data_IF_953646667401
#
_entry.id   IF_953646667401
#
_cell.length_a   1.000
_cell.length_b   1.000
_cell.length_c   1.000
_cell.angle_alpha   90.00
_cell.angle_beta   90.00
_cell.angle_gamma   90.00
#
_symmetry.space_group_name_H-M   'P 1'
#
loop_
_entity.id
_entity.type
_entity.pdbx_description
1 polymer ?
#
# COMPACT_ATOMS: atom_id res chain seq x y z
N UNK A 1 8.80 16.63 -48.33
CA UNK A 1 8.34 14.74 -48.31
C UNK A 1 8.08 14.33 -47.55
N UNK A 2 6.89 13.56 -47.28
CA UNK A 2 6.24 12.57 -46.29
C UNK A 2 7.05 11.27 -45.76
N UNK A 3 7.15 11.06 -44.65
CA UNK A 3 5.98 11.02 -43.64
C UNK A 3 6.11 9.56 -44.10
N UNK A 4 6.89 8.88 -42.94
CA UNK A 4 6.49 7.20 -42.53
C UNK A 4 6.78 7.53 -40.68
N UNK A 5 5.56 7.48 -40.09
CA UNK A 5 5.45 7.24 -39.06
C UNK A 5 5.62 5.46 -38.73
N UNK A 6 6.29 4.40 -38.86
CA UNK A 6 5.99 3.63 -38.46
C UNK A 6 4.96 3.24 -37.10
N UNK A 7 3.83 3.23 -37.31
CA UNK A 7 2.38 2.70 -37.10
C UNK A 7 2.72 1.00 -37.16
N UNK A 8 3.00 0.03 -36.25
CA UNK A 8 3.30 -1.35 -35.90
C UNK A 8 1.51 -1.81 -35.57
N UNK A 9 0.72 -1.25 -36.53
CA UNK A 9 -0.49 -2.22 -36.51
C UNK A 9 -0.25 -3.64 -36.50
N UNK A 10 -0.96 -4.17 -35.48
CA UNK A 10 -1.02 -5.70 -34.86
C UNK A 10 -2.42 -5.75 -35.41
N UNK A 11 -1.98 -6.54 -36.73
CA UNK A 11 -3.56 -7.49 -37.41
C UNK A 11 -4.27 -8.09 -36.58
N UNK A 12 -5.61 -8.06 -36.79
CA UNK A 12 -6.26 -9.07 -36.49
C UNK A 12 -6.44 -9.83 -35.19
N UNK A 13 -6.71 -9.80 -34.45
CA UNK A 13 -7.84 -10.52 -33.55
C UNK A 13 -8.69 -9.76 -32.77
N UNK A 14 -9.87 -10.71 -32.67
CA UNK A 14 -11.09 -9.57 -32.15
C UNK A 14 -10.45 -9.20 -31.17
N UNK A 15 -10.79 -7.68 -31.00
CA UNK A 15 -10.90 -6.69 -29.65
C UNK A 15 -12.15 -6.77 -29.77
N UNK A 16 -12.95 -7.53 -28.41
CA UNK A 16 -13.63 -7.21 -27.48
C UNK A 16 -13.16 -5.86 -27.24
N UNK A 17 -14.48 -5.05 -26.55
CA UNK A 17 -14.39 -3.83 -26.12
C UNK A 17 -13.49 -3.17 -25.30
N UNK A 18 -12.28 -3.51 -24.88
CA UNK A 18 -11.28 -3.67 -23.69
C UNK A 18 -11.21 -2.27 -23.57
N UNK A 19 -12.25 -2.22 -22.56
CA UNK A 19 -12.41 -1.26 -21.54
C UNK A 19 -11.16 -0.54 -20.95
N UNK A 20 -10.73 0.56 -21.43
CA UNK A 20 -8.90 1.38 -21.24
C UNK A 20 -9.13 2.00 -19.48
N UNK A 21 -10.02 1.22 -18.80
CA UNK A 21 -10.27 1.20 -17.70
C UNK A 21 -9.53 -0.31 -16.43
N UNK A 22 -9.27 0.24 -15.32
CA UNK A 22 -8.25 -0.64 -13.90
C UNK A 22 -9.52 -2.14 -14.16
N UNK A 23 -8.29 -2.99 -14.30
CA UNK A 23 -8.36 -4.46 -14.45
C UNK A 23 -9.19 -4.89 -12.98
N UNK A 24 -10.31 -5.95 -12.87
CA UNK A 24 -10.95 -6.00 -11.77
C UNK A 24 -10.54 -6.57 -10.97
N UNK A 25 -10.44 -6.45 -9.66
CA UNK A 25 -10.17 -7.13 -8.47
C UNK A 25 -10.48 -8.14 -8.17
N UNK A 26 -9.29 -9.34 -8.42
CA UNK A 26 -9.27 -10.24 -7.81
C UNK A 26 -8.91 -10.42 -6.48
N UNK A 27 -10.10 -11.11 -5.91
CA UNK A 27 -10.28 -11.83 -4.40
C UNK A 27 -10.66 -13.36 -4.56
N UNK A 28 -10.18 -14.20 -3.64
CA UNK A 28 -10.11 -15.21 -3.41
C UNK A 28 -11.36 -15.30 -2.46
N UNK A 29 -12.67 -16.09 -2.20
CA UNK A 29 -13.24 -16.04 -1.35
C UNK A 29 -13.42 -17.23 -0.75
N UNK A 30 -12.33 -18.42 -0.77
CA UNK A 30 -12.57 -19.31 -0.06
C UNK A 30 -11.72 -18.86 1.07
N UNK A 31 -10.63 -17.72 0.77
CA UNK A 31 -10.33 -17.07 2.35
C UNK A 31 -11.34 -16.19 3.16
N UNK A 32 -12.62 -16.20 2.85
CA UNK A 32 -13.15 -15.91 3.81
C UNK A 32 -14.71 -16.60 4.64
N UNK A 33 -14.16 -17.18 6.01
CA UNK A 33 -14.94 -17.54 6.87
C UNK A 33 -16.19 -16.53 6.24
N UNK A 34 -17.01 -16.96 5.13
CA UNK A 34 -18.54 -15.60 5.32
C UNK A 34 -19.31 -16.54 5.84
N UNK A 35 -20.16 -15.82 6.35
CA UNK A 35 -21.85 -16.55 6.60
C UNK A 35 -22.33 -16.72 5.83
N UNK A 36 -23.24 -17.72 5.22
CA UNK A 36 -23.55 -17.91 3.67
C UNK A 36 -24.72 -17.19 3.40
N UNK A 37 -25.07 -16.36 4.12
CA UNK A 37 -25.82 -14.86 4.13
C UNK A 37 -25.36 -14.32 2.82
N UNK A 38 -24.44 -14.21 2.39
CA UNK A 38 -23.78 -13.08 1.44
C UNK A 38 -22.92 -13.99 0.51
N UNK A 39 -22.67 -14.89 0.38
CA UNK A 39 -21.58 -15.86 -0.17
C UNK A 39 -21.91 -15.86 -1.89
N UNK A 40 -23.11 -16.07 -1.91
CA UNK A 40 -23.23 -15.59 -3.65
C UNK A 40 -23.11 -14.24 -4.22
N UNK A 41 -23.51 -13.77 -3.05
CA UNK A 41 -23.23 -11.80 -3.98
C UNK A 41 -21.49 -11.85 -4.09
N UNK A 42 -21.31 -12.17 -3.08
CA UNK A 42 -19.70 -11.92 -2.85
C UNK A 42 -19.17 -12.83 -4.12
N UNK A 43 -19.34 -14.21 -5.00
CA UNK A 43 -19.15 -15.09 -5.70
C UNK A 43 -19.10 -14.22 -6.70
N UNK A 44 -20.35 -13.50 -7.13
CA UNK A 44 -20.68 -12.85 -7.98
C UNK A 44 -19.70 -11.64 -8.46
N UNK A 45 -19.62 -11.04 -7.36
CA UNK A 45 -18.49 -10.42 -7.81
C UNK A 45 -16.87 -10.69 -8.08
N UNK A 46 -16.40 -11.33 -7.31
CA UNK A 46 -15.17 -12.08 -7.64
C UNK A 46 -15.52 -13.40 -9.29
N UNK A 47 -16.24 -13.31 -9.85
CA UNK A 47 -16.04 -14.30 -11.15
C UNK A 47 -16.63 -13.00 -12.18
N UNK A 48 -16.87 -11.56 -11.92
CA UNK A 48 -17.12 -10.57 -12.47
C UNK A 48 -15.93 -10.60 -13.30
N UNK A 49 -16.04 -10.20 -14.68
CA UNK A 49 -14.95 -10.10 -15.51
C UNK A 49 -14.12 -8.77 -15.90
N UNK A 50 -14.97 -7.66 -15.60
CA UNK A 50 -14.75 -6.56 -15.74
C UNK A 50 -15.08 -5.60 -14.13
N UNK A 51 -14.23 -4.01 -14.37
CA UNK A 51 -14.19 -3.34 -13.03
C UNK A 51 -15.99 -2.48 -13.29
N UNK A 52 -16.29 -2.44 -14.27
CA UNK A 52 -17.87 -2.11 -14.55
C UNK A 52 -18.79 -3.12 -14.08
N UNK A 53 -18.69 -4.33 -14.17
CA UNK A 53 -19.78 -5.36 -13.79
C UNK A 53 -19.40 -5.16 -11.75
N UNK A 54 -18.12 -5.19 -11.24
CA UNK A 54 -17.85 -5.25 -10.31
C UNK A 54 -18.19 -4.33 -9.47
N UNK A 55 -18.66 -2.62 -9.96
CA UNK A 55 -18.90 -1.90 -9.66
C UNK A 55 -20.39 -1.85 -9.01
N UNK A 56 -21.20 -2.45 -9.66
CA UNK A 56 -22.94 -1.89 -9.38
C UNK A 56 -23.35 -3.32 -8.17
N UNK A 57 -22.15 -4.47 -8.42
CA UNK A 57 -22.29 -5.26 -7.05
C UNK A 57 -21.89 -4.80 -6.02
N UNK A 58 -21.21 -4.69 -5.91
CA UNK A 58 -20.24 -3.58 -4.56
C UNK A 58 -21.11 -2.84 -4.17
N UNK A 59 -21.79 -1.57 -5.11
CA UNK A 59 -23.11 -0.90 -4.83
C UNK A 59 -24.04 -1.87 -4.09
N UNK A 60 -24.50 -2.65 -4.87
CA UNK A 60 -25.39 -3.67 -4.11
C UNK A 60 -25.56 -4.16 -3.05
N UNK A 61 -24.16 -4.54 -2.77
CA UNK A 61 -23.79 -5.06 -1.39
C UNK A 61 -23.41 -4.23 -0.15
N UNK A 62 -23.15 -2.91 -0.60
CA UNK A 62 -23.30 -2.02 0.28
C UNK A 62 -24.64 -1.58 0.56
N UNK A 63 -25.83 -1.30 -0.40
CA UNK A 63 -27.21 -1.43 -0.33
C UNK A 63 -27.60 -1.85 1.01
N UNK A 64 -26.88 -3.06 1.34
CA UNK A 64 -27.50 -4.32 2.04
C UNK A 64 -27.71 -3.81 3.80
N UNK A 65 -26.41 -2.43 3.79
CA UNK A 65 -26.35 -2.30 5.47
C UNK A 65 -27.46 -1.42 5.33
N UNK A 66 -28.47 -0.91 5.53
CA UNK A 66 -29.51 -0.41 5.73
C UNK A 66 -30.24 -0.52 7.42
N UNK A 67 -30.21 -1.03 8.00
CA UNK A 67 -30.47 -1.38 9.31
C UNK A 67 -29.29 -1.86 10.23
N UNK A 68 -28.49 -2.74 9.96
CA UNK A 68 -27.48 -2.34 11.22
C UNK A 68 -25.38 -3.10 10.73
N UNK A 69 -25.03 -2.81 11.32
CA UNK A 69 -23.27 -3.02 10.61
C UNK A 69 -23.38 -4.25 10.20
N UNK A 70 -23.27 -4.71 9.46
CA UNK A 70 -22.45 -6.61 9.25
C UNK A 70 -20.93 -6.43 9.02
N UNK A 71 -20.05 -7.12 9.85
CA UNK A 71 -18.70 -7.30 9.86
C UNK A 71 -18.49 -8.19 8.02
N UNK A 72 -19.43 -8.56 8.19
CA UNK A 72 -18.85 -9.52 6.46
C UNK A 72 -19.12 -8.75 5.62
N UNK A 73 -19.52 -8.34 5.54
CA UNK A 73 -19.82 -6.88 4.32
C UNK A 73 -18.27 -5.82 4.70
N UNK A 74 -17.92 -5.41 6.13
CA UNK A 74 -16.80 -4.35 6.34
C UNK A 74 -15.57 -5.22 5.61
N UNK A 75 -15.72 -6.65 5.94
CA UNK A 75 -14.25 -7.19 5.67
C UNK A 75 -13.78 -7.42 4.09
N UNK A 76 -15.29 -7.86 3.27
CA UNK A 76 -15.28 -7.87 2.08
C UNK A 76 -14.89 -6.18 1.36
N UNK A 77 -15.19 -5.17 2.26
CA UNK A 77 -15.38 -4.23 1.87
C UNK A 77 -13.87 -3.86 1.88
N UNK A 78 -13.15 -3.80 3.08
CA UNK A 78 -11.54 -3.67 3.19
C UNK A 78 -10.91 -4.70 2.55
N UNK A 79 -10.89 -5.82 2.18
CA UNK A 79 -9.95 -6.52 1.07
C UNK A 79 -10.26 -6.21 -0.34
N UNK A 80 -11.31 -5.71 -0.91
CA UNK A 80 -11.75 -5.18 -1.84
C UNK A 80 -10.65 -3.97 -1.82
N UNK A 81 -10.96 -3.32 -1.14
CA UNK A 81 -9.96 -1.62 -1.15
C UNK A 81 -8.31 -1.80 -1.18
N UNK A 82 -8.27 -3.03 -0.21
CA UNK A 82 -6.70 -3.51 -0.15
C UNK A 82 -6.12 -3.90 -1.68
N UNK A 83 -6.83 -4.63 -2.13
CA UNK A 83 -6.52 -5.42 -3.46
C UNK A 83 -6.55 -4.53 -4.60
N UNK A 84 -7.76 -3.45 -4.71
CA UNK A 84 -7.39 -2.58 -5.71
C UNK A 84 -6.27 -1.62 -5.50
N UNK A 85 -5.74 -1.10 -7.00
CA UNK A 85 -4.74 -0.50 -7.16
C UNK A 85 -5.54 1.38 -6.81
N UNK A 86 -3.98 2.06 -7.09
CA UNK A 86 -4.61 3.61 -6.81
C UNK A 86 -5.68 4.03 -7.28
N UNK A 87 -6.03 4.35 -7.51
CA UNK A 87 -7.13 5.28 -7.66
C UNK A 87 -8.12 4.49 -8.61
N UNK A 88 -8.16 3.53 -8.65
CA UNK A 88 -9.28 2.27 -8.99
C UNK A 88 -10.73 2.49 -8.39
N UNK A 89 -11.54 2.46 -9.25
CA UNK A 89 -13.58 2.71 -9.56
C UNK A 89 -13.49 2.51 -7.85
N UNK A 90 -12.96 0.99 -8.07
CA UNK A 90 -13.75 0.60 -6.47
C UNK A 90 -13.33 0.53 -5.05
N UNK A 91 -12.04 0.95 -5.03
CA UNK A 91 -11.02 1.63 -3.85
C UNK A 91 -11.58 3.34 -4.14
N UNK A 92 -12.04 3.79 -5.01
CA UNK A 92 -12.53 5.38 -4.79
C UNK A 92 -13.98 5.47 -4.55
N UNK A 93 -14.89 4.51 -4.62
CA UNK A 93 -15.93 4.32 -4.20
C UNK A 93 -16.06 3.84 -2.66
N UNK A 94 -15.27 2.80 -2.46
CA UNK A 94 -15.43 2.12 -0.95
C UNK A 94 -14.90 3.57 0.25
N UNK A 95 -13.56 4.24 -0.45
CA UNK A 95 -13.19 5.06 0.08
C UNK A 95 -14.25 6.25 0.69
N UNK A 96 -15.27 6.89 -0.68
CA UNK A 96 -16.38 8.10 -0.53
C UNK A 96 -17.45 7.25 0.52
N UNK A 97 -17.57 6.56 0.29
CA UNK A 97 -18.96 5.30 0.69
C UNK A 97 -18.72 5.53 2.28
N UNK A 98 -17.31 5.07 2.97
CA UNK A 98 -16.59 4.84 4.25
C UNK A 98 -16.69 6.44 5.18
N UNK A 99 -16.34 7.24 3.62
CA UNK A 99 -16.18 8.59 4.28
C UNK A 99 -17.46 9.47 4.98
N UNK A 100 -18.32 9.48 3.81
CA UNK A 100 -19.77 9.78 3.88
C UNK A 100 -20.47 9.58 5.58
N UNK A 101 -19.99 8.14 5.60
CA UNK A 101 -21.06 7.36 6.71
C UNK A 101 -19.72 6.81 7.92
N UNK A 102 -20.28 7.96 8.87
CA UNK A 102 -19.08 8.38 10.30
C UNK A 102 -19.43 6.71 11.03
N UNK A 103 -20.44 6.37 11.05
CA UNK A 103 -20.94 5.10 12.08
C UNK A 103 -19.66 3.67 11.22
N UNK A 104 -19.43 4.02 9.58
CA UNK A 104 -18.43 2.96 9.09
C UNK A 104 -16.97 3.21 9.58
N UNK A 105 -16.49 4.42 9.74
CA UNK A 105 -15.19 4.68 9.96
C UNK A 105 -14.47 4.03 10.91
N UNK A 106 -14.72 3.62 11.75
CA UNK A 106 -14.14 3.21 13.62
C UNK A 106 -14.28 1.67 12.83
N UNK A 107 -15.56 0.86 12.54
CA UNK A 107 -15.42 -0.77 12.07
C UNK A 107 -14.26 -0.92 11.39
N UNK A 108 -14.69 0.00 9.80
CA UNK A 108 -13.82 -0.36 8.48
C UNK A 108 -12.15 0.13 9.29
N UNK A 109 -12.29 1.04 9.77
CA UNK A 109 -10.31 1.07 10.69
C UNK A 109 -9.92 0.20 11.22
N UNK A 110 -10.52 -0.21 11.96
CA UNK A 110 -10.33 -1.60 12.59
C UNK A 110 -10.18 -2.79 11.81
N UNK A 111 -11.04 -2.97 11.05
CA UNK A 111 -10.77 -4.50 9.91
C UNK A 111 -10.06 -3.98 9.41
N UNK A 112 -9.46 -3.00 8.71
CA UNK A 112 -8.35 -2.34 7.98
C UNK A 112 -6.99 -2.65 8.63
N UNK A 113 -6.93 -2.74 9.75
CA UNK A 113 -5.83 -2.34 10.44
C UNK A 113 -4.98 -3.55 11.53
N UNK A 114 -6.40 -4.69 11.07
CA UNK A 114 -6.49 -6.29 11.49
C UNK A 114 -5.55 -7.08 10.15
N UNK A 115 -6.08 -6.71 8.73
CA UNK A 115 -5.98 -6.94 7.86
C UNK A 115 -4.58 -6.47 7.49
N UNK A 116 -3.79 -5.41 7.67
CA UNK A 116 -2.47 -4.99 7.64
C UNK A 116 -1.40 -5.75 8.23
N UNK A 117 -2.06 -5.60 9.65
CA UNK A 117 -1.12 -6.42 10.74
C UNK A 117 -0.81 -8.09 9.96
N UNK A 118 -2.02 -8.90 9.64
CA UNK A 118 -2.01 -9.89 8.99
C UNK A 118 -0.68 -10.41 7.76
N UNK A 119 -1.16 -9.20 6.76
CA UNK A 119 0.18 -8.99 6.04
C UNK A 119 1.45 -8.92 6.43
N UNK A 120 1.88 -7.87 7.63
CA UNK A 120 3.08 -7.69 7.57
C UNK A 120 3.81 -9.00 8.87
N UNK A 121 2.96 -9.75 9.90
CA UNK A 121 3.42 -10.86 10.18
C UNK A 121 4.17 -11.58 9.67
N UNK A 122 4.09 -12.09 8.09
CA UNK A 122 4.86 -13.00 7.80
C UNK A 122 6.38 -12.80 7.57
N UNK A 123 7.27 -13.28 7.67
CA UNK A 123 8.71 -12.77 7.19
C UNK A 123 8.98 -12.67 5.65
N UNK A 124 9.10 -11.54 5.12
CA UNK A 124 8.99 -12.46 3.79
C UNK A 124 10.62 -12.54 2.79
N UNK A 125 10.76 -13.84 1.99
CA UNK A 125 11.62 -14.00 1.45
C UNK A 125 12.41 -13.34 -0.16
N UNK A 126 11.55 -12.96 -0.57
CA UNK A 126 11.73 -11.88 -1.52
C UNK A 126 11.54 -10.23 -1.72
N UNK A 127 11.87 -9.89 -2.32
CA UNK A 127 11.33 -7.55 -2.34
C UNK A 127 10.14 -7.92 -3.12
N UNK A 128 9.66 -9.08 -3.78
CA UNK A 128 8.43 -8.99 -4.50
C UNK A 128 6.52 -8.88 -3.34
N UNK A 129 7.57 -9.86 -2.05
CA UNK A 129 6.14 -9.82 -1.36
C UNK A 129 6.39 -8.37 -0.49
N UNK A 130 7.84 -8.15 -0.61
CA UNK A 130 7.56 -6.51 0.26
C UNK A 130 7.00 -5.38 -0.67
N UNK A 131 7.41 -5.61 -1.60
CA UNK A 131 6.47 -5.12 -2.71
C UNK A 131 5.10 -5.02 -3.06
N UNK A 132 4.30 -6.04 -2.78
CA UNK A 132 3.05 -6.10 -2.78
C UNK A 132 2.35 -5.53 -1.64
N UNK A 133 3.04 -5.89 -0.59
CA UNK A 133 2.58 -5.29 0.85
C UNK A 133 2.54 -3.81 0.74
N UNK A 134 3.80 -3.22 0.79
CA UNK A 134 4.08 -1.89 1.15
C UNK A 134 3.19 -1.31 0.22
N UNK A 135 3.11 -1.20 -1.47
CA UNK A 135 2.35 -0.85 -2.30
C UNK A 135 1.03 -0.50 -1.44
N UNK A 136 0.34 -1.49 -1.16
CA UNK A 136 -0.99 -1.42 -0.66
C UNK A 136 -1.58 -0.48 0.69
N UNK A 137 -0.10 -1.16 1.58
CA UNK A 137 -0.16 0.37 2.49
C UNK A 137 0.20 1.25 2.59
N UNK A 138 0.96 1.92 1.11
CA UNK A 138 0.91 3.39 0.80
C UNK A 138 -0.39 3.90 0.08
N UNK A 139 -0.82 3.05 -0.70
CA UNK A 139 -2.23 3.24 -1.21
C UNK A 139 -3.60 3.57 -0.26
N UNK A 140 -3.31 3.15 1.11
CA UNK A 140 -4.59 3.05 1.86
C UNK A 140 -4.48 4.75 3.00
N UNK A 141 -3.21 5.16 2.51
CA UNK A 141 -3.20 6.54 3.23
C UNK A 141 -3.44 7.87 2.40
N UNK A 142 -3.09 7.31 1.03
CA UNK A 142 -3.72 8.04 0.50
C UNK A 142 -5.19 9.24 0.41
N UNK A 143 -4.84 10.29 0.68
CA UNK A 143 -6.81 10.91 0.77
C UNK A 143 -7.34 10.49 1.48
N UNK A 144 -7.53 9.10 2.54
CA UNK A 144 -8.19 8.41 3.40
C UNK A 144 -8.19 8.72 4.72
N UNK A 145 -8.68 9.18 5.17
CA UNK A 145 -8.63 9.22 7.18
C UNK A 145 -8.74 8.32 7.62
N UNK A 146 -10.05 7.21 7.50
CA UNK A 146 -9.88 6.01 7.46
C UNK A 146 -8.54 5.17 7.99
N UNK A 147 -7.81 5.37 6.07
CA UNK A 147 -6.65 4.48 5.98
C UNK A 147 -5.53 4.60 6.87
N UNK A 148 -5.21 6.43 7.32
CA UNK A 148 -4.29 6.81 7.98
C UNK A 148 -4.61 6.13 8.99
N UNK A 149 -5.92 6.30 9.89
CA UNK A 149 -6.37 5.60 11.69
C UNK A 149 -5.82 4.00 11.44
N UNK A 150 -5.72 3.63 10.55
CA UNK A 150 -5.62 1.81 10.55
C UNK A 150 -4.42 1.90 10.47
N UNK A 151 -3.37 2.72 9.94
CA UNK A 151 -1.64 2.85 9.69
C UNK A 151 -1.43 2.85 10.85
N UNK A 152 -2.06 4.46 11.83
CA UNK A 152 -1.58 4.60 13.47
C UNK A 152 -2.33 3.32 14.34
N UNK A 153 -2.89 2.55 13.85
CA UNK A 153 -2.92 1.74 14.91
C UNK A 153 -1.91 0.36 14.99
N UNK A 154 -1.27 0.37 13.68
CA UNK A 154 -0.47 -0.62 13.13
C UNK A 154 1.07 -0.26 13.19
N UNK A 155 1.35 0.85 13.65
CA UNK A 155 2.39 2.15 13.08
C UNK A 155 3.58 1.19 14.37
N UNK A 156 4.12 0.73 14.81
CA UNK A 156 5.13 0.22 15.80
C UNK A 156 5.45 -1.07 15.07
N UNK A 157 4.67 -2.13 14.41
CA UNK A 157 4.59 -3.51 13.73
C UNK A 157 5.27 -3.34 12.53
N UNK A 158 4.25 -2.00 11.86
CA UNK A 158 4.40 -1.90 10.55
C UNK A 158 6.20 -1.10 10.29
N UNK A 159 6.48 0.15 11.50
CA UNK A 159 7.78 0.69 11.22
C UNK A 159 8.53 -0.57 11.75
N UNK A 160 8.85 -1.85 12.12
CA UNK A 160 9.56 -3.25 12.12
C UNK A 160 9.71 -3.30 10.61
N UNK A 161 7.98 -4.06 10.69
CA UNK A 161 8.33 -4.13 9.16
C UNK A 161 8.96 -3.64 7.79
N UNK A 162 8.81 -2.00 7.34
CA UNK A 162 9.73 -1.29 7.08
C UNK A 162 11.47 -0.58 6.68
N UNK A 163 11.31 -1.26 8.02
CA UNK A 163 12.80 -1.37 8.06
C UNK A 163 13.20 -2.12 7.56
N UNK A 164 12.68 -3.63 8.36
CA UNK A 164 13.52 -4.68 7.87
C UNK A 164 13.25 -5.04 5.76
N UNK A 165 12.12 -3.84 5.49
CA UNK A 165 12.20 -4.07 4.35
C UNK A 165 13.58 -3.06 3.64
N UNK A 166 13.60 -1.80 3.97
CA UNK A 166 14.89 -1.33 3.76
C UNK A 166 15.43 -1.99 3.83
N UNK A 167 16.27 -2.48 4.91
CA UNK A 167 17.70 -3.23 4.63
C UNK A 167 17.67 -4.45 4.07
N UNK A 168 16.58 -4.95 3.46
CA UNK A 168 16.91 -6.16 2.37
C UNK A 168 17.05 -5.06 1.19
N UNK A 169 16.27 -4.44 1.33
CA UNK A 169 16.58 -3.26 -0.42
C UNK A 169 18.07 -2.92 -0.60
N UNK A 170 18.50 -2.67 0.93
CA UNK A 170 19.77 -1.96 0.68
C UNK A 170 20.97 -3.49 0.13
N UNK A 171 20.86 -4.25 0.59
CA UNK A 171 21.93 -5.58 0.85
C UNK A 171 21.78 -5.78 -0.50
N UNK A 172 20.16 -5.91 -0.88
CA UNK A 172 20.45 -6.64 -2.53
C UNK A 172 20.61 -5.84 -3.79
N UNK A 173 20.97 -4.71 -3.39
CA UNK A 173 21.35 -3.35 -4.16
C UNK A 173 22.68 -3.43 -3.70
N UNK A 174 23.22 -3.07 -2.50
CA UNK A 174 24.75 -3.30 -2.36
C UNK A 174 26.04 -4.53 -2.47
N UNK A 175 25.05 -5.87 -2.93
CA UNK A 175 25.54 -7.47 -2.83
C UNK A 175 26.26 -7.47 -3.82
N UNK A 176 27.64 -7.53 -4.02
CA UNK A 176 28.49 -8.19 -5.25
C UNK A 176 28.18 -9.69 -5.47
N UNK A 177 27.75 -10.50 -5.28
CA UNK A 177 27.09 -11.76 -4.92
C UNK A 177 26.02 -11.73 -6.46
N UNK A 178 25.44 -10.81 -6.38
CA UNK A 178 23.93 -10.70 -7.48
C UNK A 178 23.74 -9.77 -8.13
N UNK A 179 24.05 -9.93 -9.22
CA UNK A 179 23.74 -9.13 -10.34
C UNK A 179 22.36 -8.80 -10.78
N UNK A 180 22.13 -7.66 -10.37
CA UNK A 180 20.68 -7.35 -10.38
C UNK A 180 20.73 -6.75 -11.97
N UNK A 181 19.61 -7.17 -12.75
CA UNK A 181 18.75 -6.59 -14.27
C UNK A 181 18.45 -4.96 -13.80
N UNK A 182 18.49 -4.31 -15.00
CA UNK A 182 18.31 -3.06 -14.97
C UNK A 182 16.67 -2.52 -14.72
N UNK A 183 16.07 -3.59 -14.69
CA UNK A 183 14.29 -4.03 -13.94
C UNK A 183 14.53 -4.21 -12.64
N UNK A 184 15.23 -4.73 -12.18
CA UNK A 184 15.12 -5.29 -10.48
C UNK A 184 15.36 -4.26 -10.31
N UNK A 185 16.56 -3.31 -10.54
CA UNK A 185 17.13 -2.63 -9.94
C UNK A 185 15.97 -1.35 -9.54
N UNK A 186 15.27 -1.23 -10.99
CA UNK A 186 14.73 0.03 -10.69
C UNK A 186 13.38 -0.28 -10.13
N UNK A 187 12.68 -1.52 -9.68
CA UNK A 187 11.77 -1.99 -8.85
C UNK A 187 12.24 -1.88 -7.51
N UNK A 188 13.40 -2.35 -6.79
CA UNK A 188 13.74 -2.03 -5.59
C UNK A 188 14.12 -0.55 -5.19
N UNK A 189 14.52 0.40 -6.27
CA UNK A 189 14.28 2.19 -5.98
C UNK A 189 13.01 2.14 -5.51
N UNK A 190 11.96 2.31 -6.28
CA UNK A 190 10.75 2.58 -6.20
C UNK A 190 10.26 1.31 -5.01
N UNK A 191 10.14 0.67 -4.77
CA UNK A 191 10.23 -0.27 -3.36
C UNK A 191 10.88 0.79 -2.21
N UNK A 192 12.17 0.69 -2.16
CA UNK A 192 12.77 1.52 -1.19
C UNK A 192 12.38 2.76 -1.02
N UNK A 193 11.78 3.52 -1.99
CA UNK A 193 11.23 5.20 -2.12
C UNK A 193 9.95 5.07 -1.27
N UNK A 194 9.12 4.01 -2.19
CA UNK A 194 7.61 4.07 -1.16
C UNK A 194 7.90 3.63 0.66
N UNK A 195 8.78 2.82 0.70
CA UNK A 195 9.35 2.56 2.40
C UNK A 195 9.62 3.72 2.82
N UNK A 196 11.14 4.59 2.44
CA UNK A 196 11.19 5.49 3.22
C UNK A 196 10.34 6.55 3.56
N UNK A 197 9.06 6.93 2.10
CA UNK A 197 7.85 7.80 2.38
C UNK A 197 6.83 7.01 3.16
N UNK A 198 6.59 6.02 3.64
CA UNK A 198 5.65 5.68 4.65
C UNK A 198 6.03 5.53 5.91
N UNK A 199 7.69 4.91 6.35
CA UNK A 199 8.37 5.50 7.37
C UNK A 199 8.40 7.07 7.92
N UNK A 200 8.75 7.97 6.66
CA UNK A 200 8.55 9.18 6.91
C UNK A 200 7.18 9.68 7.46
N UNK A 201 5.72 9.19 6.79
CA UNK A 201 4.75 9.20 7.24
C UNK A 201 4.71 8.63 8.86
N UNK A 202 5.08 8.08 9.23
CA UNK A 202 4.94 6.98 10.44
C UNK A 202 5.54 8.13 11.54
N UNK A 203 6.76 8.54 11.14
CA UNK A 203 7.61 8.93 12.17
C UNK A 203 7.02 10.61 12.36
N UNK A 204 6.56 11.58 11.06
CA UNK A 204 5.68 12.77 11.62
C UNK A 204 4.27 12.58 12.46
N UNK A 205 3.71 11.56 12.19
CA UNK A 205 2.20 11.17 12.88
C UNK A 205 2.25 10.48 13.75
N UNK A 206 3.27 9.87 14.50
CA UNK A 206 3.40 8.87 15.73
C UNK A 206 3.50 10.03 16.97
N UNK A 207 2.70 9.24 18.15
CA UNK A 207 2.85 9.40 19.65
C UNK A 207 3.93 9.59 19.82
N UNK A 208 4.35 10.13 21.49
CA UNK A 208 5.22 9.85 22.07
C UNK A 208 5.66 8.44 22.51
N UNK A 209 4.25 7.73 22.60
CA UNK A 209 4.45 6.49 23.00
C UNK A 209 5.17 5.27 21.86
N UNK A 210 4.53 5.23 20.85
CA UNK A 210 4.79 4.68 19.48
C UNK A 210 6.41 5.28 19.21
N UNK A 211 6.96 6.35 19.41
CA UNK A 211 7.87 7.00 19.39
C UNK A 211 9.01 6.54 20.16
N UNK A 212 8.78 5.96 21.14
CA UNK A 212 9.44 5.65 22.01
C UNK A 212 10.43 4.28 21.38
N UNK A 213 9.20 3.58 20.86
CA UNK A 213 9.31 2.24 19.96
C UNK A 213 9.93 2.06 18.64
N UNK A 214 9.57 3.13 18.17
CA UNK A 214 10.40 3.46 16.60
C UNK A 214 12.00 4.11 16.87
N UNK A 215 12.39 4.70 17.47
CA UNK A 215 13.82 5.38 18.10
C UNK A 215 14.76 4.70 18.25
N UNK A 216 14.63 3.16 18.57
CA UNK A 216 15.69 1.96 18.12
C UNK A 216 15.96 1.51 17.06
N UNK A 217 14.59 1.77 16.01
CA UNK A 217 15.26 1.29 15.00
C UNK A 217 15.52 1.91 13.97
N UNK A 218 15.62 3.23 14.65
CA UNK A 218 15.87 4.65 13.63
C UNK A 218 17.68 4.49 13.26
N UNK A 219 18.57 3.82 14.62
CA UNK A 219 19.95 3.28 13.94
C UNK A 219 20.10 2.46 12.84
N UNK A 220 18.71 1.50 12.42
CA UNK A 220 19.30 0.31 11.38
C UNK A 220 19.02 1.86 9.77
N UNK A 221 17.78 2.26 9.91
CA UNK A 221 17.17 3.30 9.15
C UNK A 221 18.17 4.26 8.74
N UNK A 222 19.01 4.77 9.39
CA UNK A 222 19.91 5.69 9.10
C UNK A 222 21.03 5.29 8.36
N UNK A 223 21.54 3.99 8.45
CA UNK A 223 22.73 3.11 7.98
C UNK A 223 22.15 3.41 6.61
N UNK A 224 21.23 2.81 6.92
CA UNK A 224 20.35 2.34 5.11
C UNK A 224 19.94 3.59 4.08
N UNK A 225 20.09 4.87 4.98
CA UNK A 225 19.60 6.20 4.21
C UNK A 225 21.40 6.44 3.35
N UNK A 226 22.13 6.33 4.25
CA UNK A 226 23.72 6.56 4.28
C UNK A 226 24.26 5.71 3.14
N UNK A 227 23.67 4.45 3.10
CA UNK A 227 24.53 3.66 2.19
C UNK A 227 23.27 4.01 0.45
N UNK A 228 22.25 4.23 0.58
CA UNK A 228 21.62 4.85 -0.98
C UNK A 228 21.50 6.17 -1.14
N UNK A 229 22.01 6.91 0.11
CA UNK A 229 22.51 8.54 -0.33
C UNK A 229 23.79 8.53 -1.39
N UNK A 230 24.47 7.58 -0.74
CA UNK A 230 26.29 7.60 -1.29
C UNK A 230 25.51 6.72 -2.92
N UNK A 231 25.22 6.13 -2.82
CA UNK A 231 25.02 4.73 -4.46
C UNK A 231 24.37 5.47 -5.54
N UNK A 232 25.39 5.97 -6.29
CA UNK A 232 25.13 6.73 -7.75
C UNK A 232 23.80 6.28 -8.41
N UNK A 233 23.76 5.10 -8.39
CA UNK A 233 22.30 4.96 -9.60
C UNK A 233 21.00 4.98 -8.67
N UNK A 234 21.14 5.27 -7.68
CA UNK A 234 20.03 5.60 -6.94
C UNK A 234 19.24 6.86 -6.92
N UNK A 235 18.05 7.01 -7.48
CA UNK A 235 17.09 8.01 -8.05
C UNK A 235 17.16 9.53 -7.37
N UNK A 236 17.20 10.18 -7.74
CA UNK A 236 17.25 12.20 -6.78
C UNK A 236 16.16 12.19 -6.01
N UNK A 237 14.76 11.84 -6.33
CA UNK A 237 13.66 11.41 -5.59
C UNK A 237 13.77 10.89 -4.52
N UNK A 238 14.38 9.89 -4.54
CA UNK A 238 14.73 9.05 -3.51
C UNK A 238 15.61 9.50 -2.07
N UNK A 239 16.71 10.37 -3.31
CA UNK A 239 17.72 10.51 -2.30
C UNK A 239 16.84 11.81 -1.44
N UNK A 240 16.24 12.67 -2.12
CA UNK A 240 15.53 13.85 -1.48
C UNK A 240 14.43 13.33 -0.27
N UNK A 241 13.68 11.86 -0.49
CA UNK A 241 13.07 11.40 0.73
C UNK A 241 14.24 11.28 1.60
N UNK A 242 15.08 10.40 1.40
CA UNK A 242 16.01 9.90 2.52
C UNK A 242 16.57 11.18 3.49
N UNK A 243 16.97 11.99 2.74
CA UNK A 243 17.14 13.46 3.51
C UNK A 243 16.21 14.15 4.28
N UNK A 244 14.85 14.23 4.29
CA UNK A 244 13.54 14.87 4.72
C UNK A 244 13.80 13.59 5.96
N UNK A 245 13.67 12.24 5.58
CA UNK A 245 13.41 11.22 6.95
C UNK A 245 14.21 11.37 7.76
N UNK A 246 15.75 11.39 7.43
CA UNK A 246 17.00 11.39 8.10
C UNK A 246 16.85 13.55 9.29
N UNK A 247 16.08 14.25 8.89
CA UNK A 247 15.77 15.10 9.55
C UNK A 247 15.02 14.77 10.17
N UNK A 248 13.94 14.59 10.25
CA UNK A 248 12.66 14.13 11.02
C UNK A 248 12.99 13.27 11.89
N UNK A 249 14.09 12.03 11.88
CA UNK A 249 13.91 11.22 12.94
C UNK A 249 14.99 12.10 13.77
N UNK A 250 15.88 12.86 13.09
CA UNK A 250 17.26 13.05 14.27
C UNK A 250 16.30 14.93 14.84
N UNK A 251 15.22 15.13 14.51
CA UNK A 251 14.55 15.83 15.66
C UNK A 251 13.83 15.51 16.34
N UNK A 252 13.12 14.17 16.13
CA UNK A 252 12.14 13.55 16.86
C UNK A 252 13.40 12.93 18.19
N UNK A 253 14.90 12.54 17.25
CA UNK A 253 15.82 12.12 18.54
C UNK A 253 16.01 12.94 19.01
N UNK A 254 16.36 14.15 19.02
CA UNK A 254 16.94 15.42 19.88
C UNK A 254 15.87 16.37 20.16
N UNK A 255 14.70 16.53 19.89
CA UNK A 255 13.55 17.43 20.83
C UNK A 255 13.46 18.66 20.70
N UNK A 256 14.06 19.54 21.97
CA UNK A 256 14.21 21.04 22.05
C UNK A 256 15.53 21.25 21.29
N UNK A 257 16.59 20.24 22.35
CA UNK A 257 17.92 20.23 21.75
C UNK A 257 18.36 20.16 20.18
N UNK A 258 17.53 20.39 19.18
CA UNK A 258 17.62 20.46 17.91
C UNK A 258 17.54 21.66 17.43
N UNK A 259 18.68 21.86 16.40
CA UNK A 259 18.91 23.30 15.98
C UNK A 259 18.27 23.87 14.94
N UNK A 260 17.12 23.12 14.81
CA UNK A 260 16.23 23.04 13.56
C UNK A 260 14.67 22.89 13.92
N UNK A 261 14.62 24.12 15.37
CA UNK A 261 12.68 24.47 15.60
C UNK A 261 12.80 25.82 15.56
#
# INVERSE_FOLDING_TARGET
MNGLALRISRGSDSKSKKSIGFSPVNISISSFKTSDKYHELFQKFADATSTDEQLPILRKIVDLYRDAIDTDIIKFMVVVFLQAEAKHPLKCFIARHVTKNSNLQEPFTSVLASQISTRISPEPTHYKEYEDVVSKVATCIENFNAGVAAVRIVENELGTYLMNCLDFCVDLLLSESKTLSPTEKNEIFTLSHITLRLLLHIVQKANDESLSELIPLFIIIELCIKDLMIHNDVPMDTKSVCGILFISMYIVKKGPDSWLQ
#
